data_IF_220751192037
#
_entry.id   IF_220751192037
#
_cell.length_a   1.000
_cell.length_b   1.000
_cell.length_c   1.000
_cell.angle_alpha   90.00
_cell.angle_beta   90.00
_cell.angle_gamma   90.00
#
_symmetry.space_group_name_H-M   'P 1'
#
loop_
_entity.id
_entity.type
_entity.pdbx_description
1 polymer ?
#
# COMPACT_ATOMS: atom_id res chain seq x y z
N UNK A 1 18.36 -31.29 7.05
CA UNK A 1 17.52 -30.61 6.82
C UNK A 1 16.70 -29.19 7.05
N UNK A 2 16.92 -28.08 6.08
CA UNK A 2 16.57 -26.68 7.26
C UNK A 2 14.85 -26.64 7.36
N UNK A 3 14.47 -26.69 8.45
CA UNK A 3 12.75 -26.74 8.90
C UNK A 3 11.70 -26.10 8.50
N UNK A 4 12.85 -24.60 7.81
CA UNK A 4 11.63 -23.89 6.89
C UNK A 4 12.36 -23.13 5.48
N UNK A 5 11.49 -23.49 4.68
CA UNK A 5 12.33 -22.83 3.26
C UNK A 5 11.67 -21.30 3.74
N UNK A 6 10.77 -20.84 4.00
CA UNK A 6 10.04 -19.54 4.25
C UNK A 6 11.05 -18.64 4.28
N UNK A 7 12.34 -18.74 4.77
CA UNK A 7 13.13 -17.19 5.10
C UNK A 7 14.00 -17.40 3.72
N UNK A 8 13.93 -18.51 3.27
CA UNK A 8 14.47 -18.60 1.38
C UNK A 8 13.72 -18.20 0.25
N UNK A 9 12.34 -18.26 0.16
CA UNK A 9 11.66 -18.45 -0.79
C UNK A 9 10.62 -17.07 -0.40
N UNK A 10 10.27 -16.76 0.65
CA UNK A 10 9.37 -15.44 0.98
C UNK A 10 9.95 -14.29 1.21
N UNK A 11 10.13 -13.95 0.17
CA UNK A 11 11.47 -12.55 -0.93
C UNK A 11 10.49 -11.38 -0.69
N UNK A 12 9.53 -11.32 -1.07
CA UNK A 12 8.81 -10.20 -1.04
C UNK A 12 9.31 -8.75 0.81
N UNK A 13 9.79 -9.34 1.56
CA UNK A 13 10.09 -8.37 2.33
C UNK A 13 11.14 -7.41 2.14
N UNK A 14 12.09 -8.43 0.81
CA UNK A 14 13.06 -6.97 0.34
C UNK A 14 12.22 -6.39 -0.47
N UNK A 15 10.95 -6.25 -0.49
CA UNK A 15 10.03 -5.21 -1.55
C UNK A 15 9.09 -4.22 -0.61
N UNK A 16 8.41 -4.67 0.75
CA UNK A 16 8.19 -4.32 1.68
C UNK A 16 9.42 -3.60 2.44
N UNK A 17 10.56 -3.24 2.98
CA UNK A 17 11.34 -2.40 3.22
C UNK A 17 11.38 -1.54 2.79
N UNK A 18 11.71 -1.85 1.06
CA UNK A 18 11.55 -0.32 0.21
C UNK A 18 10.08 0.50 0.31
N UNK A 19 8.90 -0.44 0.46
CA UNK A 19 8.09 0.09 0.28
C UNK A 19 7.75 1.09 1.69
N UNK A 20 8.24 0.90 2.58
CA UNK A 20 8.07 1.76 4.12
C UNK A 20 9.10 2.68 4.01
N UNK A 21 9.94 2.86 3.67
CA UNK A 21 11.45 3.45 3.28
C UNK A 21 10.38 4.83 2.46
N UNK A 22 9.77 4.03 1.13
CA UNK A 22 8.60 4.94 0.12
C UNK A 22 8.08 6.02 1.20
N UNK A 23 7.23 5.22 1.55
CA UNK A 23 5.83 5.58 2.75
C UNK A 23 6.69 6.91 3.24
N UNK A 24 8.05 6.46 3.98
CA UNK A 24 8.20 7.39 5.07
C UNK A 24 9.04 8.55 4.44
N UNK A 25 9.24 8.21 2.74
CA UNK A 25 10.45 9.81 2.44
C UNK A 25 9.25 10.82 1.99
N UNK A 26 8.20 9.95 1.48
CA UNK A 26 6.78 10.62 0.85
C UNK A 26 6.48 11.63 1.71
N UNK A 27 6.15 11.03 3.47
CA UNK A 27 5.25 12.07 4.08
C UNK A 27 6.39 12.73 4.70
N UNK A 28 7.96 12.25 5.08
CA UNK A 28 8.92 13.30 5.37
C UNK A 28 9.35 14.55 4.58
N UNK A 29 9.83 13.83 3.37
CA UNK A 29 10.93 14.11 2.46
C UNK A 29 11.79 15.06 3.10
N UNK A 30 12.53 13.83 4.07
CA UNK A 30 13.89 13.96 4.64
C UNK A 30 14.65 13.80 3.39
N UNK A 31 16.03 14.64 2.76
CA UNK A 31 16.83 14.03 1.50
C UNK A 31 17.96 13.29 2.49
N UNK A 32 18.26 14.01 3.97
CA UNK A 32 19.71 13.11 4.68
C UNK A 32 18.81 12.07 4.86
N UNK A 33 17.83 11.69 5.27
CA UNK A 33 17.30 10.42 5.79
C UNK A 33 17.70 9.65 4.39
N UNK A 34 16.72 9.82 3.40
CA UNK A 34 16.97 9.04 1.96
C UNK A 34 18.13 8.86 1.68
N UNK A 35 19.38 9.71 2.04
CA UNK A 35 20.93 9.46 1.81
C UNK A 35 21.68 8.13 2.33
N UNK A 36 21.09 8.52 3.66
CA UNK A 36 21.12 7.25 4.82
C UNK A 36 20.87 5.85 4.52
N UNK A 37 19.42 5.94 3.99
CA UNK A 37 19.09 4.39 3.59
C UNK A 37 19.52 4.02 1.86
N UNK A 38 19.93 5.11 1.04
CA UNK A 38 20.32 4.66 -0.28
C UNK A 38 21.15 3.56 -0.73
N UNK A 39 21.96 3.19 0.40
CA UNK A 39 22.75 1.62 0.29
C UNK A 39 21.89 0.69 0.46
N UNK A 40 20.64 0.70 1.40
CA UNK A 40 20.24 -0.74 1.58
C UNK A 40 18.89 -0.69 0.48
N UNK A 41 18.90 0.21 -0.16
CA UNK A 41 17.79 0.67 -1.18
C UNK A 41 18.62 -0.11 -3.02
N UNK A 42 19.62 0.23 -2.66
CA UNK A 42 20.81 -0.48 -3.94
C UNK A 42 21.15 -1.81 -3.67
N UNK A 43 21.23 -2.48 -2.44
CA UNK A 43 22.11 -3.27 -2.44
C UNK A 43 20.71 -4.22 -2.60
N UNK A 44 19.49 -3.86 -2.12
CA UNK A 44 17.67 -4.71 -2.24
C UNK A 44 17.68 -4.74 -3.88
N UNK A 45 18.10 -3.62 -4.49
CA UNK A 45 17.92 -3.48 -6.24
C UNK A 45 18.83 -4.51 -7.12
N UNK A 46 19.81 -4.86 -6.43
CA UNK A 46 21.10 -5.76 -6.65
C UNK A 46 20.52 -7.04 -5.88
N UNK A 47 19.76 -7.02 -5.38
CA UNK A 47 19.23 -8.82 -5.55
C UNK A 47 18.01 -9.09 -6.14
N UNK A 48 17.34 -8.40 -6.42
CA UNK A 48 16.32 -8.28 -7.61
C UNK A 48 16.56 -8.91 -8.91
N UNK A 49 17.55 -7.53 -9.61
CA UNK A 49 18.54 -7.53 -10.82
C UNK A 49 19.17 -8.86 -10.76
N UNK A 50 19.40 -9.22 -9.61
CA UNK A 50 20.30 -10.90 -9.76
C UNK A 50 19.33 -12.33 -9.71
N UNK A 51 18.04 -11.85 -9.12
CA UNK A 51 16.71 -13.07 -8.82
C UNK A 51 15.81 -13.01 -10.15
N UNK A 52 15.51 -12.21 -10.49
CA UNK A 52 14.42 -12.27 -11.63
C UNK A 52 15.06 -13.22 -13.54
N UNK A 53 14.31 -13.57 -13.93
CA UNK A 53 14.46 -14.57 -15.04
C UNK A 53 13.71 -14.09 -16.05
N UNK A 54 14.55 -13.87 -17.38
CA UNK A 54 13.80 -13.56 -18.52
C UNK A 54 13.10 -14.38 -19.25
N UNK A 55 11.64 -14.08 -19.31
CA UNK A 55 10.71 -15.17 -20.24
C UNK A 55 10.22 -14.17 -21.24
N UNK A 56 9.89 -15.05 -21.97
CA UNK A 56 9.28 -14.62 -23.59
C UNK A 56 8.31 -13.92 -23.37
N UNK A 57 7.43 -12.50 -23.72
CA UNK A 57 6.56 -12.14 -23.49
C UNK A 57 4.96 -12.76 -24.50
N UNK A 58 3.82 -12.85 -23.29
CA UNK A 58 2.94 -13.83 -24.17
C UNK A 58 2.16 -13.46 -25.01
N UNK A 59 2.33 -11.20 -25.29
CA UNK A 59 1.40 -11.01 -26.23
C UNK A 59 2.64 -11.09 -27.43
N UNK A 60 3.49 -11.08 -27.56
CA UNK A 60 5.37 -10.59 -28.67
C UNK A 60 6.15 -11.25 -27.84
N UNK A 61 6.07 -12.77 -28.44
CA UNK A 61 7.73 -13.70 -28.23
C UNK A 61 8.97 -13.35 -28.72
N UNK A 62 8.82 -11.75 -29.80
CA UNK A 62 9.84 -11.28 -29.83
C UNK A 62 10.48 -10.10 -28.71
N UNK A 63 9.56 -9.67 -27.68
CA UNK A 63 9.72 -9.07 -26.66
C UNK A 63 9.93 -10.12 -25.55
N UNK A 64 10.38 -9.73 -24.47
CA UNK A 64 10.52 -10.02 -22.94
C UNK A 64 10.38 -9.60 -21.49
N UNK A 65 9.32 -10.13 -21.25
CA UNK A 65 9.27 -9.71 -19.90
C UNK A 65 10.42 -10.49 -18.65
N UNK A 66 10.00 -10.07 -17.42
CA UNK A 66 11.08 -10.27 -16.10
C UNK A 66 10.19 -10.82 -14.85
N UNK A 67 10.68 -11.91 -14.56
CA UNK A 67 9.40 -12.60 -13.48
C UNK A 67 10.43 -13.36 -12.28
N UNK A 68 9.65 -13.75 -11.40
CA UNK A 68 11.00 -14.50 -9.84
C UNK A 68 10.56 -15.81 -10.13
N UNK A 69 10.95 -16.65 -10.18
CA UNK A 69 10.55 -18.07 -9.92
C UNK A 69 11.28 -18.55 -8.54
N UNK A 70 10.36 -19.63 -7.66
CA UNK A 70 11.12 -20.51 -6.87
C UNK A 70 10.91 -19.38 -5.52
N UNK A 71 9.80 -18.92 -5.47
CA UNK A 71 9.25 -17.78 -4.37
C UNK A 71 8.04 -18.23 -3.71
N UNK A 72 7.66 -18.02 -2.68
CA UNK A 72 6.57 -17.67 -1.40
C UNK A 72 5.65 -16.67 -1.79
N UNK A 73 4.44 -16.54 -2.02
CA UNK A 73 3.68 -15.29 -2.16
C UNK A 73 3.35 -14.88 -0.81
N UNK A 74 2.77 -13.51 -0.19
CA UNK A 74 2.02 -13.37 0.87
C UNK A 74 1.27 -14.36 1.20
N UNK A 75 0.47 -15.32 0.58
CA UNK A 75 -0.25 -16.61 0.75
C UNK A 75 0.80 -17.59 0.84
N UNK A 76 1.26 -17.56 2.30
CA UNK A 76 2.04 -18.57 2.72
C UNK A 76 1.61 -20.25 2.48
N UNK A 77 0.23 -20.55 2.06
CA UNK A 77 -0.79 -21.42 1.62
C UNK A 77 0.13 -22.21 0.39
N UNK A 78 0.12 -20.99 -0.43
CA UNK A 78 0.49 -21.42 -2.27
C UNK A 78 2.23 -22.09 -1.85
N UNK A 79 2.94 -22.31 -0.73
CA UNK A 79 3.97 -22.69 -0.59
C UNK A 79 5.07 -22.42 -1.86
N UNK A 80 5.75 -23.04 -2.60
CA UNK A 80 6.51 -22.30 -3.41
C UNK A 80 6.26 -22.29 -4.85
N UNK A 81 6.04 -21.07 -5.89
CA UNK A 81 5.31 -20.79 -7.07
C UNK A 81 6.11 -20.20 -7.76
N UNK A 82 6.17 -19.71 -8.82
CA UNK A 82 6.37 -18.95 -9.97
C UNK A 82 5.13 -18.42 -10.49
N UNK A 83 5.95 -16.64 -10.80
CA UNK A 83 5.62 -15.30 -10.67
C UNK A 83 4.21 -15.21 -9.79
N UNK A 84 4.88 -15.19 -8.54
CA UNK A 84 4.10 -14.18 -7.67
C UNK A 84 4.06 -12.77 -7.82
N UNK A 85 2.65 -12.38 -8.13
CA UNK A 85 2.19 -11.03 -8.66
C UNK A 85 2.48 -9.91 -7.50
N UNK A 86 2.48 -10.09 -6.45
CA UNK A 86 2.59 -9.79 -5.40
C UNK A 86 4.18 -9.32 -5.65
N UNK A 87 5.16 -10.29 -5.65
CA UNK A 87 6.42 -10.35 -5.37
C UNK A 87 7.39 -9.67 -6.56
N UNK A 88 6.45 -9.72 -7.96
CA UNK A 88 6.99 -9.04 -9.10
C UNK A 88 6.87 -7.61 -8.75
N UNK A 89 5.50 -7.16 -8.35
CA UNK A 89 5.22 -6.01 -7.95
C UNK A 89 5.79 -5.01 -7.21
N UNK A 90 6.36 -5.86 -6.35
CA UNK A 90 7.21 -5.06 -4.85
C UNK A 90 8.63 -5.40 -5.61
N UNK A 91 8.96 -6.44 -6.11
CA UNK A 91 10.32 -6.17 -7.12
C UNK A 91 10.47 -4.40 -8.13
N UNK A 92 9.76 -4.61 -8.98
CA UNK A 92 9.60 -2.94 -9.99
C UNK A 92 9.39 -1.95 -8.98
N UNK A 93 8.44 -2.08 -7.84
CA UNK A 93 8.41 -0.62 -7.16
C UNK A 93 9.76 -0.09 -6.48
N UNK A 94 10.59 -1.39 -6.28
CA UNK A 94 11.80 -1.12 -5.01
C UNK A 94 12.30 -0.79 -6.51
N UNK A 95 12.68 -1.48 -7.67
CA UNK A 95 13.56 -0.57 -8.52
C UNK A 95 13.53 0.71 -9.44
N UNK A 96 12.06 1.10 -9.44
CA UNK A 96 11.42 2.19 -9.95
C UNK A 96 12.02 3.18 -8.72
N UNK A 97 11.89 3.23 -7.47
CA UNK A 97 11.68 4.00 -6.27
C UNK A 97 13.31 4.35 -5.79
N UNK A 98 14.34 2.79 -6.27
CA UNK A 98 15.29 3.31 -5.72
C UNK A 98 15.87 4.16 -7.26
N UNK A 99 15.59 4.54 -8.08
CA UNK A 99 15.83 5.21 -9.36
C UNK A 99 15.17 6.42 -8.75
N UNK A 100 14.70 6.67 -8.60
CA UNK A 100 14.03 7.94 -7.63
C UNK A 100 14.83 8.45 -6.76
N UNK A 101 14.97 7.96 -6.16
CA UNK A 101 16.13 8.10 -4.57
C UNK A 101 17.26 8.27 -5.10
N UNK A 102 17.85 7.36 -6.05
CA UNK A 102 19.29 7.99 -6.56
C UNK A 102 19.24 9.33 -7.24
N UNK A 103 18.13 9.62 -8.17
CA UNK A 103 18.10 11.13 -8.69
C UNK A 103 18.16 12.04 -7.39
N UNK A 104 17.58 12.24 -6.52
CA UNK A 104 17.54 12.91 -5.44
C UNK A 104 18.86 13.15 -4.15
N UNK A 105 19.71 11.95 -4.13
CA UNK A 105 20.50 11.91 -3.63
C UNK A 105 21.83 12.27 -4.71
N UNK A 106 21.44 12.29 -5.41
CA UNK A 106 22.91 12.56 -6.42
C UNK A 106 24.12 11.54 -6.33
N UNK A 107 23.98 10.31 -6.85
CA UNK A 107 24.82 9.32 -6.66
C UNK A 107 25.53 8.64 -7.77
N UNK A 108 26.06 7.70 -8.22
CA UNK A 108 26.31 6.92 -9.33
C UNK A 108 25.14 6.68 -10.18
N UNK A 109 25.04 6.76 -11.36
CA UNK A 109 23.79 6.56 -12.37
C UNK A 109 23.40 4.85 -12.13
N UNK A 110 22.31 4.35 -11.54
CA UNK A 110 22.06 2.79 -11.77
C UNK A 110 22.40 2.03 -12.83
N UNK A 111 22.91 0.95 -12.56
CA UNK A 111 23.00 0.00 -14.20
C UNK A 111 21.42 0.27 -14.90
N UNK A 112 21.65 0.51 -16.35
CA UNK A 112 20.76 0.80 -16.97
C UNK A 112 19.07 -0.40 -17.02
N UNK A 113 19.92 -1.41 -16.91
CA UNK A 113 19.29 -3.21 -17.01
C UNK A 113 17.77 -3.09 -16.08
N UNK A 114 18.56 -2.00 -14.69
CA UNK A 114 17.28 -1.72 -13.70
C UNK A 114 16.00 -1.38 -14.02
N UNK A 115 16.15 -0.35 -15.05
CA UNK A 115 14.89 0.47 -15.72
C UNK A 115 14.25 -0.41 -16.67
N UNK A 116 14.87 -1.74 -17.37
CA UNK A 116 14.28 -2.50 -17.80
C UNK A 116 13.75 -3.43 -17.34
N UNK A 117 14.19 -3.96 -16.53
CA UNK A 117 13.85 -4.96 -15.67
C UNK A 117 12.10 -4.48 -15.01
N UNK A 118 12.47 -3.05 -14.34
CA UNK A 118 11.08 -2.24 -13.81
C UNK A 118 10.08 -2.45 -14.41
N UNK A 119 10.09 -1.83 -16.15
CA UNK A 119 9.41 -1.55 -17.25
C UNK A 119 8.30 -2.90 -17.75
N UNK A 120 9.60 -3.97 -17.57
CA UNK A 120 8.84 -5.16 -18.43
C UNK A 120 8.70 -6.37 -17.18
N UNK A 121 8.38 -6.28 -15.85
CA UNK A 121 7.96 -7.44 -15.15
C UNK A 121 6.49 -7.65 -15.73
N UNK A 122 6.42 -9.22 -15.42
CA UNK A 122 5.35 -9.63 -16.02
C UNK A 122 4.24 -10.16 -14.55
N UNK A 123 3.23 -9.81 -14.92
CA UNK A 123 1.86 -9.52 -13.77
C UNK A 123 1.26 -10.64 -14.66
N UNK A 124 1.00 -11.79 -14.17
CA UNK A 124 -0.13 -12.65 -14.29
C UNK A 124 -1.58 -12.59 -14.32
N UNK A 125 -2.19 -12.87 -15.49
CA UNK A 125 -3.60 -11.86 -15.72
C UNK A 125 -4.57 -13.64 -16.05
N UNK A 126 -5.41 -13.43 -15.39
CA UNK A 126 -6.28 -14.87 -16.07
C UNK A 126 -7.65 -14.40 -16.29
N UNK A 127 -8.32 -15.02 -17.69
CA UNK A 127 -9.69 -14.22 -17.97
C UNK A 127 -10.22 -15.81 -17.06
N UNK A 128 -11.55 -15.41 -16.31
CA UNK A 128 -12.15 -16.15 -15.22
C UNK A 128 -13.15 -16.62 -16.53
N UNK A 129 -13.76 -17.91 -16.15
CA UNK A 129 -15.22 -18.47 -17.40
C UNK A 129 -15.60 -17.63 -17.87
N UNK A 130 -16.04 -16.77 -19.17
CA UNK A 130 -17.00 -16.00 -19.17
C UNK A 130 -17.44 -14.65 -18.52
N UNK A 131 -16.29 -14.48 -17.50
CA UNK A 131 -15.70 -13.17 -17.22
C UNK A 131 -14.67 -12.46 -17.37
N UNK A 132 -14.72 -10.80 -17.15
CA UNK A 132 -13.30 -10.10 -17.40
C UNK A 132 -12.32 -10.83 -16.91
N UNK A 133 -11.10 -10.22 -17.16
CA UNK A 133 -9.35 -11.03 -16.98
C UNK A 133 -8.96 -9.77 -15.29
N UNK A 134 -8.71 -11.14 -14.48
CA UNK A 134 -8.36 -10.34 -13.23
C UNK A 134 -6.75 -10.79 -12.76
N UNK A 135 -5.98 -9.95 -12.15
CA UNK A 135 -4.73 -10.23 -11.82
C UNK A 135 -4.81 -11.57 -11.18
N UNK A 136 -3.59 -12.63 -11.34
CA UNK A 136 -4.09 -14.36 -11.00
C UNK A 136 -2.37 -14.03 -9.60
N UNK A 137 -2.82 -14.75 -8.70
CA UNK A 137 -2.29 -14.50 -7.83
C UNK A 137 -0.96 -14.98 -8.00
N UNK A 138 -0.47 -16.31 -8.75
CA UNK A 138 0.99 -17.05 -9.56
C UNK A 138 0.40 -18.02 -10.27
N UNK A 139 1.76 -18.42 -11.56
CA UNK A 139 1.15 -18.98 -12.60
C UNK A 139 0.89 -20.15 -12.39
N UNK A 140 -0.38 -20.93 -12.75
CA UNK A 140 -0.90 -22.12 -12.28
C UNK A 140 -1.84 -22.39 -10.97
N UNK A 141 -2.25 -20.99 -10.25
CA UNK A 141 -2.94 -21.13 -9.61
C UNK A 141 -4.25 -21.66 -9.99
N UNK A 142 -4.93 -22.55 -8.89
CA UNK A 142 -5.98 -24.01 -9.37
C UNK A 142 -7.24 -23.40 -8.73
N UNK A 143 -7.04 -22.18 -7.84
CA UNK A 143 -8.69 -21.81 -7.28
C UNK A 143 -8.63 -22.27 -5.83
N UNK A 144 -8.03 -22.95 -5.16
CA UNK A 144 -7.84 -23.17 -3.65
C UNK A 144 -8.40 -21.91 -3.06
N UNK A 145 -8.82 -21.75 -1.78
CA UNK A 145 -8.60 -20.64 -0.50
C UNK A 145 -7.47 -20.44 -0.18
N UNK A 146 -7.11 -19.23 -0.19
CA UNK A 146 -5.68 -18.26 0.32
C UNK A 146 -6.32 -18.30 2.14
N UNK A 147 -4.81 -18.24 2.39
CA UNK A 147 -5.22 -17.84 4.43
C UNK A 147 -5.12 -16.38 4.87
N UNK A 148 -4.39 -15.56 3.49
CA UNK A 148 -4.17 -14.32 3.52
C UNK A 148 -4.25 -13.08 2.55
N UNK A 149 -4.59 -12.59 2.49
CA UNK A 149 -4.72 -11.52 1.20
C UNK A 149 -2.97 -11.41 0.51
N UNK A 150 -3.52 -11.42 -1.01
CA UNK A 150 -2.20 -11.70 -1.93
C UNK A 150 -2.12 -10.10 -2.80
N UNK A 151 -3.05 -10.67 -3.64
CA UNK A 151 -3.40 -9.66 -5.14
C UNK A 151 -4.31 -8.74 -4.27
N UNK A 152 -5.13 -8.35 -3.32
CA UNK A 152 -5.74 -7.11 -2.78
C UNK A 152 -4.54 -6.51 -2.09
N UNK A 153 -3.83 -6.94 -1.98
CA UNK A 153 -1.95 -6.15 -1.58
C UNK A 153 -1.61 -4.92 -2.91
N UNK A 154 -2.00 -5.43 -4.30
CA UNK A 154 -1.46 -4.77 -4.89
C UNK A 154 -2.13 -3.10 -5.03
N UNK A 155 -3.40 -3.47 -4.46
CA UNK A 155 -4.63 -2.23 -4.53
C UNK A 155 -3.80 -1.37 -3.04
N UNK A 156 -3.57 -1.69 -1.92
CA UNK A 156 -3.15 -1.55 -0.77
C UNK A 156 -2.29 -2.42 0.10
N UNK A 157 -1.04 -2.16 0.20
CA UNK A 157 -0.69 -0.71 0.65
C UNK A 157 0.35 -0.56 -1.14
N UNK A 158 0.30 -1.49 -1.63
CA UNK A 158 1.51 -0.83 -2.80
C UNK A 158 0.96 0.16 -4.09
N UNK A 159 -0.22 0.53 -3.72
CA UNK A 159 -0.81 1.61 -4.76
C UNK A 159 -0.69 1.63 -6.29
N UNK A 160 -0.34 0.07 -6.73
CA UNK A 160 -0.57 -0.37 -8.07
C UNK A 160 -1.29 0.04 -9.11
N UNK A 161 -0.54 0.69 -10.25
CA UNK A 161 -0.85 1.04 -11.40
C UNK A 161 -1.80 0.44 -12.48
N UNK A 162 -3.33 0.36 -12.59
CA UNK A 162 -4.16 -0.42 -13.00
C UNK A 162 -5.38 0.05 -13.26
N UNK A 163 -6.31 -0.42 -14.05
CA UNK A 163 -7.79 0.20 -14.71
C UNK A 163 -8.53 -0.25 -13.74
N UNK A 164 -9.34 0.57 -12.91
CA UNK A 164 -10.50 0.88 -11.98
C UNK A 164 -11.44 -0.32 -11.89
N UNK A 165 -11.61 -1.07 -13.36
CA UNK A 165 -12.28 -1.96 -13.33
C UNK A 165 -11.37 -3.29 -12.47
N UNK A 166 -10.35 -2.90 -12.77
CA UNK A 166 -9.72 -4.41 -12.98
C UNK A 166 -9.47 -4.78 -11.18
N UNK A 167 -9.15 -3.27 -10.87
CA UNK A 167 -9.23 -3.80 -9.12
C UNK A 167 -9.84 -4.09 -8.20
N UNK A 168 -11.29 -3.58 -9.05
CA UNK A 168 -12.84 -3.95 -8.64
C UNK A 168 -12.78 -5.17 -8.29
N UNK A 169 -12.66 -5.96 -9.92
CA UNK A 169 -12.80 -7.29 -10.07
C UNK A 169 -11.83 -8.28 -9.26
N UNK A 170 -10.83 -7.60 -8.91
CA UNK A 170 -9.74 -8.49 -8.31
C UNK A 170 -10.30 -8.60 -6.60
N UNK A 171 -10.70 -7.32 -6.09
CA UNK A 171 -11.11 -7.36 -4.84
C UNK A 171 -12.30 -8.12 -5.06
N UNK A 172 -12.78 -8.58 -5.58
CA UNK A 172 -14.44 -9.32 -5.62
C UNK A 172 -13.89 -10.80 -5.35
N UNK A 173 -12.63 -10.95 -6.60
CA UNK A 173 -12.42 -12.72 -6.71
C UNK A 173 -11.83 -12.73 -5.41
N UNK A 174 -10.59 -11.95 -4.83
CA UNK A 174 -10.01 -12.59 -4.05
C UNK A 174 -10.44 -12.77 -2.93
N UNK A 175 -11.14 -11.27 -2.33
CA UNK A 175 -12.04 -11.27 -1.16
C UNK A 175 -12.65 -12.80 -0.50
N UNK A 176 -13.41 -12.94 -1.51
CA UNK A 176 -14.36 -14.49 -1.24
C UNK A 176 -13.26 -15.77 -1.49
N UNK A 177 -12.31 -15.27 -1.80
CA UNK A 177 -10.84 -16.55 -1.94
C UNK A 177 -10.58 -16.76 -0.52
N UNK A 178 -10.26 -15.91 0.26
CA UNK A 178 -9.59 -15.36 1.67
C UNK A 178 -10.12 -16.02 2.53
N UNK A 179 -10.26 -17.26 3.35
CA UNK A 179 -10.15 -18.14 4.29
C UNK A 179 -11.07 -16.81 5.41
N UNK A 180 -12.63 -16.85 6.12
CA UNK A 180 -13.00 -15.80 6.55
C UNK A 180 -12.40 -16.47 8.55
N UNK A 181 -11.51 -17.28 8.77
CA UNK A 181 -10.59 -17.56 9.63
C UNK A 181 -9.41 -17.41 9.32
N UNK A 182 -8.92 -16.70 8.12
CA UNK A 182 -7.79 -16.65 8.00
C UNK A 182 -7.06 -16.05 8.95
N UNK A 183 -5.75 -14.95 8.80
CA UNK A 183 -5.06 -14.19 9.72
C UNK A 183 -5.65 -12.56 9.13
N UNK A 184 -5.98 -11.67 10.44
CA UNK A 184 -6.27 -10.82 10.10
C UNK A 184 -5.99 -9.78 9.60
N UNK A 185 -4.67 -9.66 9.05
CA UNK A 185 -3.71 -8.60 7.90
C UNK A 185 -4.84 -8.39 6.88
N UNK A 186 -5.80 -9.81 5.99
CA UNK A 186 -6.45 -9.21 5.01
C UNK A 186 -7.23 -8.46 4.69
N UNK A 187 -8.71 -8.45 5.63
CA UNK A 187 -9.19 -7.30 6.20
C UNK A 187 -8.89 -6.14 5.91
N UNK A 188 -7.59 -6.33 6.80
CA UNK A 188 -7.30 -4.28 6.95
C UNK A 188 -7.03 -3.89 5.20
N UNK A 189 -6.78 -5.18 4.95
CA UNK A 189 -6.51 -4.17 3.36
C UNK A 189 -7.41 -4.12 2.08
N UNK A 190 -8.21 -4.87 2.29
CA UNK A 190 -9.52 -4.92 1.57
C UNK A 190 -10.63 -3.76 1.87
N UNK A 191 -10.65 -3.47 2.87
CA UNK A 191 -11.40 -2.15 3.71
C UNK A 191 -10.84 -0.89 2.91
N UNK A 192 -9.39 -0.84 2.64
CA UNK A 192 -8.85 -0.03 2.49
C UNK A 192 -9.06 0.67 1.24
N UNK A 193 -8.24 -0.52 1.06
CA UNK A 193 -8.57 -0.48 -1.39
C UNK A 193 -10.17 -0.30 -1.48
N UNK A 194 -11.71 -0.68 -0.90
CA UNK A 194 -12.20 -0.35 -1.35
C UNK A 194 -12.76 0.62 -0.96
N UNK A 195 -12.25 1.46 -0.03
CA UNK A 195 -12.04 2.96 0.41
C UNK A 195 -11.58 3.61 -0.71
N UNK A 196 -10.39 3.54 -1.52
CA UNK A 196 -9.62 4.31 -2.35
C UNK A 196 -10.28 4.10 -3.47
N UNK A 197 -11.02 2.98 -4.20
CA UNK A 197 -12.20 2.86 -5.41
C UNK A 197 -13.79 3.56 -4.57
N UNK A 198 -13.62 4.05 -3.90
CA UNK A 198 -15.23 4.98 -3.27
C UNK A 198 -16.29 4.07 -3.22
N UNK A 199 -16.09 3.11 -2.63
CA UNK A 199 -16.95 1.85 -1.91
C UNK A 199 -16.84 2.08 -1.06
N UNK A 200 -17.68 2.47 0.23
CA UNK A 200 -18.00 2.84 1.44
C UNK A 200 -18.55 1.15 2.22
N UNK A 201 -19.64 0.88 1.48
CA UNK A 201 -20.58 -0.22 1.85
C UNK A 201 -19.29 -1.17 1.82
N UNK A 202 -18.59 -1.46 0.97
CA UNK A 202 -17.76 -3.01 1.15
C UNK A 202 -16.07 -2.40 1.70
N UNK A 203 -16.52 -1.51 2.04
CA UNK A 203 -15.52 -1.09 3.20
C UNK A 203 -16.36 -2.02 4.27
N UNK A 204 -16.54 -0.96 5.27
CA UNK A 204 -17.84 -1.44 6.08
C UNK A 204 -18.31 -2.86 6.11
N UNK A 205 -18.22 -3.25 5.54
CA UNK A 205 -18.32 -5.02 5.69
C UNK A 205 -16.79 -5.19 6.30
N UNK A 206 -15.92 -5.10 5.89
CA UNK A 206 -14.60 -5.68 5.88
C UNK A 206 -14.18 -5.19 7.26
N UNK A 207 -14.10 -3.83 6.89
CA UNK A 207 -13.68 -3.07 8.18
C UNK A 207 -14.19 -3.89 9.83
N UNK A 208 -16.14 -3.92 9.61
CA UNK A 208 -16.53 -4.16 10.79
C UNK A 208 -15.79 -5.88 11.40
N UNK A 209 -15.37 -6.87 10.46
CA UNK A 209 -14.83 -7.89 10.80
C UNK A 209 -13.49 -7.55 11.66
N UNK A 210 -12.85 -6.25 11.67
CA UNK A 210 -11.99 -5.98 13.11
C UNK A 210 -12.06 -6.71 13.96
N UNK A 211 -13.40 -6.03 14.34
CA UNK A 211 -14.05 -5.65 15.47
C UNK A 211 -14.14 -7.53 16.24
N UNK A 212 -14.48 -8.58 15.60
CA UNK A 212 -14.34 -9.77 15.64
C UNK A 212 -13.70 -10.69 16.04
N UNK A 213 -12.11 -9.57 16.02
CA UNK A 213 -11.07 -9.81 16.59
C UNK A 213 -10.36 -9.62 17.52
N UNK A 214 -11.82 -8.33 18.22
CA UNK A 214 -11.03 -8.18 19.60
C UNK A 214 -11.78 -8.71 20.67
N UNK A 215 -11.12 -9.35 21.55
CA UNK A 215 -11.72 -9.98 22.73
C UNK A 215 -11.06 -9.78 24.24
N UNK A 216 -11.56 -10.01 25.22
CA UNK A 216 -11.38 -10.09 26.31
C UNK A 216 -11.98 -8.72 26.70
N UNK A 217 -11.90 -7.94 28.32
CA UNK A 217 -12.22 -7.04 28.11
C UNK A 217 -11.66 -5.52 28.33
N UNK A 218 -10.07 -6.04 27.83
CA UNK A 218 -9.16 -5.05 27.01
C UNK A 218 -9.11 -4.80 25.75
N UNK A 219 -10.27 -5.58 25.15
CA UNK A 219 -10.27 -5.18 23.70
C UNK A 219 -8.60 -5.55 22.90
N UNK A 220 -8.04 -6.66 24.00
CA UNK A 220 -6.58 -6.90 22.76
C UNK A 220 -7.07 -7.91 21.77
N UNK A 221 -6.14 -7.85 20.94
CA UNK A 221 -6.40 -8.08 19.30
C UNK A 221 -5.80 -9.64 19.02
N UNK A 222 -6.97 -10.48 18.66
CA UNK A 222 -6.27 -11.85 17.93
C UNK A 222 -5.89 -12.25 16.61
N UNK A 223 -5.34 -12.92 16.78
CA UNK A 223 -4.61 -12.92 15.39
C UNK A 223 -5.82 -14.29 14.13
N UNK A 224 -6.75 -14.81 14.75
CA UNK A 224 -7.81 -15.60 13.78
C UNK A 224 -9.07 -15.27 14.74
N UNK A 225 -9.88 -15.59 14.21
CA UNK A 225 -11.66 -16.02 14.75
C UNK A 225 -11.26 -17.52 15.41
N UNK A 226 -10.74 -18.10 15.00
CA UNK A 226 -10.44 -19.61 16.30
C UNK A 226 -8.95 -19.66 16.49
N UNK A 227 -8.81 -20.23 17.81
CA UNK A 227 -7.06 -20.09 17.94
C UNK A 227 -6.73 -18.49 17.87
N UNK A 228 -5.39 -19.00 17.63
CA UNK A 228 -4.34 -17.63 17.44
C UNK A 228 -3.76 -17.44 18.38
N UNK A 229 -2.87 -16.63 18.21
CA UNK A 229 -2.06 -15.86 19.25
C UNK A 229 -2.63 -14.37 19.45
N UNK A 230 -2.79 -14.37 20.68
CA UNK A 230 -3.20 -12.99 21.60
C UNK A 230 -2.34 -11.98 21.40
N UNK A 231 -2.60 -10.57 21.79
CA UNK A 231 -1.33 -9.12 21.29
C UNK A 231 -0.87 -9.43 19.99
N UNK A 232 -2.26 -9.60 18.91
CA UNK A 232 -1.23 -9.85 17.80
C UNK A 232 -1.28 -8.12 17.11
N UNK A 233 -0.46 -7.65 16.87
CA UNK A 233 0.53 -6.20 16.88
C UNK A 233 -0.15 -5.65 15.27
N UNK A 234 0.12 -6.72 14.62
CA UNK A 234 -0.05 -6.72 13.28
C UNK A 234 -1.48 -6.29 12.89
N UNK A 235 -2.40 -6.62 13.28
CA UNK A 235 -3.91 -6.68 13.58
C UNK A 235 -4.38 -5.25 14.26
N UNK A 236 -3.77 -5.29 15.33
CA UNK A 236 -4.11 -3.77 15.82
C UNK A 236 -3.19 -2.25 15.11
N UNK A 237 -2.57 -2.45 14.11
CA UNK A 237 -1.69 -1.77 13.04
C UNK A 237 -2.73 -1.92 11.89
N UNK A 238 -3.18 -3.03 11.54
CA UNK A 238 -4.39 -2.47 10.45
C UNK A 238 -5.24 -1.83 10.64
N UNK A 239 -5.94 -2.48 11.85
CA UNK A 239 -6.93 -1.53 12.47
C UNK A 239 -6.47 -0.14 12.51
N UNK A 240 -5.43 0.43 12.96
CA UNK A 240 -5.42 1.84 13.08
C UNK A 240 -4.91 2.62 11.53
N UNK A 241 -4.51 1.81 10.91
CA UNK A 241 -4.44 2.03 9.29
C UNK A 241 -5.86 1.82 8.54
N UNK A 242 -6.60 1.27 9.04
CA UNK A 242 -8.23 1.57 8.27
C UNK A 242 -8.62 2.95 9.09
N UNK A 243 -8.48 3.40 10.08
CA UNK A 243 -8.54 4.63 10.52
C UNK A 243 -8.25 5.67 9.70
N UNK A 244 -6.77 5.42 9.61
CA UNK A 244 -5.79 6.74 9.20
C UNK A 244 -5.78 6.72 7.57
N UNK A 245 -5.77 5.98 6.79
CA UNK A 245 -5.40 5.70 5.23
C UNK A 245 -6.27 5.07 4.53
N UNK A 246 -7.54 4.39 5.84
CA UNK A 246 -8.75 4.22 4.79
C UNK A 246 -10.02 5.60 5.22
N UNK A 247 -10.30 5.63 6.08
CA UNK A 247 -11.61 6.45 6.32
C UNK A 247 -10.81 7.63 6.62
N UNK A 248 -9.47 8.31 6.95
CA UNK A 248 -9.33 9.36 7.01
C UNK A 248 -8.82 9.54 5.54
N UNK A 249 -8.68 8.77 4.82
CA UNK A 249 -8.32 8.68 3.43
C UNK A 249 -6.72 9.18 3.01
N UNK A 250 -6.12 9.59 4.18
CA UNK A 250 -5.03 9.78 4.06
C UNK A 250 -4.06 9.45 2.86
N UNK A 251 -3.13 9.95 1.65
CA UNK A 251 -2.42 9.32 0.82
C UNK A 251 -0.98 9.98 0.42
N UNK A 252 0.08 9.68 0.84
CA UNK A 252 1.24 10.71 0.68
C UNK A 252 1.45 9.84 -0.57
N UNK A 253 2.21 11.52 -1.66
CA UNK A 253 2.87 10.89 -2.63
C UNK A 253 4.11 11.72 -2.95
N UNK A 254 4.85 11.90 -3.53
CA UNK A 254 6.00 12.48 -3.47
C UNK A 254 5.35 14.25 -3.74
N UNK A 255 4.25 14.23 -4.14
CA UNK A 255 4.07 16.01 -4.38
C UNK A 255 3.02 16.21 -3.50
N UNK A 256 2.14 15.64 -2.74
CA UNK A 256 1.10 15.94 -2.07
C UNK A 256 1.02 14.90 -0.75
N UNK A 257 0.37 15.49 0.19
CA UNK A 257 -0.54 14.84 1.19
C UNK A 257 -2.00 14.44 0.81
N UNK A 258 -2.68 14.07 -0.02
CA UNK A 258 -4.20 13.95 -0.31
C UNK A 258 -5.04 13.15 1.10
N UNK A 259 -6.38 13.56 0.59
CA UNK A 259 -7.48 13.06 1.56
C UNK A 259 -8.72 12.66 0.58
N UNK A 260 -9.01 11.76 0.99
CA UNK A 260 -10.55 11.17 0.33
C UNK A 260 -11.42 10.63 2.09
N UNK A 261 -11.39 11.95 2.41
CA UNK A 261 -12.23 11.75 3.96
C UNK A 261 -13.57 10.98 3.87
N UNK A 262 -13.74 10.35 4.90
CA UNK A 262 -15.23 9.32 5.35
C UNK A 262 -15.50 9.24 6.74
N UNK A 263 -16.57 8.97 7.08
CA UNK A 263 -16.74 8.78 8.42
C UNK A 263 -17.11 6.99 8.50
N UNK A 264 -16.48 6.28 9.04
CA UNK A 264 -17.22 4.56 9.45
C UNK A 264 -18.49 4.92 9.91
N UNK A 265 -19.22 4.14 9.81
CA UNK A 265 -20.80 4.35 10.34
C UNK A 265 -20.85 3.69 11.76
N UNK A 266 -20.33 4.21 12.47
CA UNK A 266 -19.62 4.36 13.75
C UNK A 266 -20.86 5.01 14.96
N UNK A 267 -21.67 5.84 14.38
CA UNK A 267 -22.52 7.29 14.77
C UNK A 267 -21.57 8.44 15.40
N UNK A 268 -19.84 8.10 14.24
CA UNK A 268 -18.84 9.21 14.92
C UNK A 268 -19.40 10.90 14.58
N UNK A 269 -19.64 11.94 16.20
CA UNK A 269 -20.14 13.70 15.30
C UNK A 269 -18.32 14.02 14.52
N UNK A 270 -17.49 13.26 14.39
CA UNK A 270 -16.20 13.96 14.07
C UNK A 270 -14.92 12.60 13.91
N UNK A 271 -14.13 12.54 13.61
CA UNK A 271 -12.81 11.84 13.80
C UNK A 271 -11.41 13.08 13.15
N UNK A 272 -10.66 13.15 13.96
CA UNK A 272 -9.62 13.94 14.06
C UNK A 272 -8.49 13.48 14.44
N UNK A 273 -7.49 13.71 13.46
CA UNK A 273 -6.10 13.50 13.22
C UNK A 273 -5.28 14.69 13.99
N UNK A 274 -4.45 14.90 15.04
CA UNK A 274 -3.30 15.49 15.63
C UNK A 274 -2.10 15.37 15.18
N UNK A 275 -1.68 16.78 14.59
CA UNK A 275 -0.59 16.40 14.92
C UNK A 275 0.20 15.62 13.35
N UNK A 276 -0.50 15.70 12.30
CA UNK A 276 -0.16 14.82 11.33
C UNK A 276 1.09 15.45 10.64
N UNK A 277 2.53 14.59 10.91
CA UNK A 277 3.45 15.62 10.40
C UNK A 277 3.86 15.26 8.99
N UNK A 278 3.97 16.08 7.84
CA UNK A 278 3.88 16.24 6.26
C UNK A 278 5.43 17.20 5.91
N UNK A 279 6.31 17.28 5.20
CA UNK A 279 7.32 17.92 4.72
C UNK A 279 8.11 18.81 5.53
N UNK A 280 7.89 18.47 7.52
CA UNK A 280 8.59 19.12 8.39
C UNK A 280 7.31 20.32 9.26
N UNK A 281 6.13 20.44 8.32
CA UNK A 281 5.05 21.15 8.86
C UNK A 281 4.24 19.88 9.68
N UNK A 282 3.25 20.39 10.92
CA UNK A 282 2.40 19.68 11.63
C UNK A 282 0.90 20.13 11.08
N UNK A 283 -0.20 19.43 11.00
CA UNK A 283 -1.29 19.48 10.15
C UNK A 283 -2.07 18.79 10.93
N UNK A 284 -3.42 20.10 11.73
CA UNK A 284 -4.67 19.35 12.55
C UNK A 284 -5.32 18.81 11.20
N UNK A 285 -6.21 17.86 11.21
CA UNK A 285 -7.08 17.37 10.29
C UNK A 285 -8.65 16.78 10.93
N UNK A 286 -9.41 17.48 10.78
CA UNK A 286 -10.59 16.78 11.40
C UNK A 286 -12.09 16.59 10.15
N UNK A 287 -12.67 15.48 10.42
CA UNK A 287 -13.59 15.02 9.47
C UNK A 287 -14.95 15.17 10.15
N UNK A 288 -15.96 16.09 9.33
CA UNK A 288 -17.41 15.21 10.07
C UNK A 288 -18.06 15.19 8.92
N UNK A 289 -19.49 14.75 9.26
CA UNK A 289 -20.14 14.30 8.71
C UNK A 289 -20.87 14.93 7.00
N UNK A 290 -20.26 16.28 7.18
CA UNK A 290 -20.74 16.86 5.61
C UNK A 290 -19.83 18.03 4.98
N UNK A 291 -18.53 17.99 5.78
CA UNK A 291 -17.52 18.69 5.48
C UNK A 291 -15.59 18.24 6.64
N UNK A 292 -15.01 18.78 6.00
CA UNK A 292 -13.76 18.32 6.73
C UNK A 292 -12.87 19.73 6.68
N UNK A 293 -11.75 19.85 8.26
CA UNK A 293 -11.44 21.37 8.02
C UNK A 293 -9.85 20.58 7.95
N UNK A 294 -8.68 21.75 7.77
CA UNK A 294 -7.84 21.50 7.69
C UNK A 294 -6.85 22.65 8.12
N UNK A 295 -5.45 22.65 9.22
CA UNK A 295 -5.12 23.49 9.78
C UNK A 295 -3.72 23.38 9.92
N UNK A 296 -2.64 23.62 9.22
CA UNK A 296 -1.38 24.19 9.34
C UNK A 296 -1.19 24.50 10.94
N UNK A 297 -0.73 23.92 11.87
CA UNK A 297 -0.37 24.30 13.11
C UNK A 297 0.76 24.70 13.92
N UNK A 298 2.38 24.05 12.91
CA UNK A 298 3.29 24.79 12.70
C UNK A 298 4.18 24.18 11.92
N UNK A 299 5.11 25.06 11.35
CA UNK A 299 6.39 24.78 10.98
C UNK A 299 7.90 24.78 11.32
N UNK A 300 8.54 23.48 10.95
CA UNK A 300 10.04 23.52 11.11
C UNK A 300 11.05 24.72 10.76
N UNK A 301 11.69 25.36 10.75
CA UNK A 301 12.53 26.18 10.13
C UNK A 301 13.07 25.94 8.74
N UNK A 302 12.90 24.97 8.50
CA UNK A 302 13.23 24.58 6.99
C UNK A 302 12.30 23.71 6.07
N UNK A 303 11.17 24.14 6.92
CA UNK A 303 9.75 23.59 5.83
C UNK A 303 9.47 24.62 4.65
N UNK A 304 9.12 23.89 3.67
CA UNK A 304 8.60 24.96 2.49
C UNK A 304 6.78 25.42 2.80
N UNK A 305 6.72 26.31 1.96
CA UNK A 305 5.09 26.53 2.58
C UNK A 305 4.41 25.51 1.70
N UNK A 306 3.09 26.03 2.11
CA UNK A 306 2.06 24.54 1.86
C UNK A 306 0.70 25.09 1.39
N UNK A 307 0.24 24.36 0.25
CA UNK A 307 -0.98 24.64 -0.63
C UNK A 307 -1.91 23.69 -0.48
N UNK A 308 -3.27 24.12 -0.36
CA UNK A 308 -4.14 23.57 0.04
C UNK A 308 -5.05 23.46 -1.12
N UNK A 309 -4.98 22.02 -1.94
CA UNK A 309 -6.16 22.00 -3.31
C UNK A 309 -7.34 21.75 -3.48
N UNK A 310 -8.23 21.99 -3.38
CA UNK A 310 -9.65 21.48 -3.80
C UNK A 310 -9.97 21.75 -4.94
N UNK A 311 -11.64 21.48 -5.56
CA UNK A 311 -12.28 21.20 -6.76
C UNK A 311 -12.05 22.42 -7.52
N UNK A 312 -12.32 23.48 -6.46
CA UNK A 312 -12.86 24.79 -6.95
C UNK A 312 -11.21 25.57 -6.87
N UNK A 313 -10.34 25.54 -5.84
CA UNK A 313 -9.51 26.57 -4.95
C UNK A 313 -8.32 25.93 -4.86
N UNK A 314 -7.16 26.91 -4.99
CA UNK A 314 -5.45 26.48 -4.52
C UNK A 314 -5.08 27.55 -3.50
N UNK A 315 -5.05 27.26 -2.81
CA UNK A 315 -4.90 28.27 -1.36
C UNK A 315 -3.56 28.06 -1.07
N UNK A 316 -2.64 29.33 -0.48
CA UNK A 316 -1.36 29.40 0.57
C UNK A 316 -1.89 29.02 1.74
N UNK A 317 -1.74 28.07 2.41
CA UNK A 317 -1.85 27.98 3.69
C UNK A 317 -1.29 28.39 5.37
N UNK A 318 -1.96 29.20 6.04
CA UNK A 318 -1.47 30.49 6.79
C UNK A 318 -1.67 29.68 8.58
N UNK A 319 -0.14 29.63 9.02
CA UNK A 319 -0.17 28.92 10.28
C UNK A 319 -1.04 29.49 11.28
N UNK A 320 -1.99 28.55 11.90
CA UNK A 320 -3.21 29.35 12.83
C UNK A 320 -4.42 29.14 11.99
N UNK A 321 -4.32 28.74 10.64
CA UNK A 321 -5.99 29.50 10.22
C UNK A 321 -6.43 27.74 10.40
N UNK A 322 -7.48 27.75 9.95
CA UNK A 322 -8.79 26.43 9.81
C UNK A 322 -9.16 27.30 8.36
N UNK A 323 -9.09 26.19 7.71
CA UNK A 323 -9.71 26.01 6.29
C UNK A 323 -10.75 25.22 6.52
N UNK A 324 -12.09 25.28 5.94
CA UNK A 324 -13.14 24.18 5.68
C UNK A 324 -13.29 23.94 4.31
N UNK A 325 -13.46 22.50 4.03
CA UNK A 325 -13.52 21.71 2.96
C UNK A 325 -14.27 21.05 2.67
N UNK A 326 -15.50 21.12 1.54
CA UNK A 326 -16.30 20.25 1.64
C UNK A 326 -16.22 19.48 0.08
N UNK A 327 -15.53 19.50 0.27
CA UNK A 327 -14.84 18.16 -1.46
C UNK A 327 -14.30 17.17 -0.50
N UNK A 328 -15.47 16.18 -1.18
CA UNK A 328 -14.90 14.29 -1.40
C UNK A 328 -13.35 14.24 -1.48
N UNK A 329 -12.74 14.98 -2.01
CA UNK A 329 -10.98 14.75 -2.31
C UNK A 329 -10.66 16.05 -1.77
N UNK A 330 -9.43 16.38 -1.50
CA UNK A 330 -8.46 17.92 -1.43
C UNK A 330 -7.16 17.25 -1.04
N UNK A 331 -6.45 17.86 -1.44
CA UNK A 331 -4.49 17.89 -1.33
C UNK A 331 -4.03 19.17 -0.77
N UNK A 332 -2.88 18.56 0.55
CA UNK A 332 -1.99 19.55 0.83
C UNK A 332 -0.65 19.29 0.27
N UNK A 333 0.01 20.42 -0.69
CA UNK A 333 1.08 20.24 -1.25
C UNK A 333 2.95 21.11 -0.74
N UNK A 334 3.96 20.36 -0.56
CA UNK A 334 4.88 21.28 -0.09
C UNK A 334 5.48 21.81 -1.44
N UNK A 335 4.88 23.40 -1.76
CA UNK A 335 6.26 24.02 -2.47
C UNK A 335 7.52 23.92 -2.38
N UNK A 336 8.21 23.32 -3.05
CA UNK A 336 9.73 22.93 -3.01
C UNK A 336 10.67 23.90 -3.98
#
# INVERSE_FOLDING_TARGET
>A
PYPNPEGQLEIHINGDIPLAIKQYYYASHDNNWLESMYPLLYSISEFWASRVVEIPSPSDPSSSLFTLYNVQPPDESAGMVNSSVYTNAVCSMTLNFTMEAHSIVGGSMPPDQWSAIANNMYYPIVELKGKEAIHNEYDGYDGHIINQDDVGLLQYPLDFEMPKEMAIRDLIYWQNKTNPDGYFTGDSAYSIAWLQLGNTKKAEEEFNKSFLHMVGDFFVWKEKLSGGNINFLTGAGGFLQNVMYGYGGLHFTNSSMSFRPVLPDLGLSYLQFKNVSYSGGYFSLTIYPKESTAELLETSPSSPSFTLTTNEDTLEMKQGTTYNVTDAFFSISPNF
#
